data_IF_810953177883
#
_entry.id   IF_810953177883
#
_cell.length_a   1.000
_cell.length_b   1.000
_cell.length_c   1.000
_cell.angle_alpha   90.00
_cell.angle_beta   90.00
_cell.angle_gamma   90.00
#
_symmetry.space_group_name_H-M   'P 1'
#
loop_
_entity.id
_entity.type
_entity.pdbx_description
1 polymer ?
#
# COMPACT_ATOMS: atom_id res chain seq x y z
N UNK A 1 -14.97 -17.00 12.43
CA UNK A 1 -13.46 -17.09 12.53
C UNK A 1 -12.76 -16.07 11.30
N UNK A 2 -11.86 -15.72 11.54
CA UNK A 2 -10.89 -14.65 10.87
C UNK A 2 -10.60 -15.59 9.40
N UNK A 3 -10.78 -14.56 8.24
CA UNK A 3 -10.33 -15.30 7.08
C UNK A 3 -8.87 -15.50 6.63
N UNK A 4 -8.44 -16.17 6.37
CA UNK A 4 -6.75 -16.76 6.43
C UNK A 4 -6.31 -15.92 5.59
N UNK A 5 -5.12 -15.46 5.10
CA UNK A 5 -4.43 -14.92 3.98
C UNK A 5 -4.63 -15.00 2.43
N UNK A 6 -4.33 -16.60 1.88
CA UNK A 6 -4.97 -16.72 1.48
C UNK A 6 -6.67 -16.86 0.62
N UNK A 7 -7.30 -17.05 1.60
CA UNK A 7 -8.83 -16.50 1.44
C UNK A 7 -9.32 -15.11 1.35
N UNK A 8 -8.09 -14.10 1.58
CA UNK A 8 -8.15 -12.93 1.40
C UNK A 8 -7.62 -12.63 0.26
N UNK A 9 -6.69 -13.11 -0.06
CA UNK A 9 -6.38 -13.34 -1.46
C UNK A 9 -7.15 -13.78 -2.56
N UNK A 10 -7.52 -14.26 -2.30
CA UNK A 10 -8.96 -14.76 -3.45
C UNK A 10 -10.25 -13.97 -3.75
N UNK A 11 -10.51 -13.09 -2.51
CA UNK A 11 -11.33 -12.10 -2.56
C UNK A 11 -11.42 -11.04 -3.29
N UNK A 12 -9.54 -10.80 -3.44
CA UNK A 12 -9.22 -9.49 -4.36
C UNK A 12 -9.66 -9.29 -5.56
N UNK A 13 -10.04 -8.31 -5.93
CA UNK A 13 -10.85 -8.15 -6.92
C UNK A 13 -9.96 -8.66 -8.57
N UNK A 14 -10.74 -8.86 -9.35
CA UNK A 14 -10.04 -8.98 -10.74
C UNK A 14 -9.73 -7.61 -11.80
N UNK A 15 -10.73 -7.26 -11.56
CA UNK A 15 -11.40 -6.17 -12.27
C UNK A 15 -11.96 -4.89 -11.77
N UNK A 16 -11.00 -3.85 -11.23
CA UNK A 16 -11.86 -2.47 -10.77
C UNK A 16 -10.99 -1.06 -11.01
N UNK A 17 -11.29 -0.11 -10.52
CA UNK A 17 -10.46 1.00 -10.72
C UNK A 17 -9.45 0.32 -9.54
N UNK A 18 -9.02 -0.12 -8.56
CA UNK A 18 -7.88 -0.30 -7.95
C UNK A 18 -7.24 -1.19 -9.13
N UNK A 19 -7.37 -2.16 -9.43
CA UNK A 19 -6.57 -3.05 -10.37
C UNK A 19 -6.04 -2.21 -11.25
N UNK A 20 -6.57 -1.18 -12.20
CA UNK A 20 -6.05 -0.26 -13.22
C UNK A 20 -5.69 0.64 -13.08
N UNK A 21 -5.16 1.51 -11.74
CA UNK A 21 -5.12 2.25 -11.01
C UNK A 21 -3.65 1.47 -10.92
N UNK A 22 -3.52 0.40 -10.40
CA UNK A 22 -2.20 -0.07 -10.43
C UNK A 22 -1.50 -0.81 -11.50
N UNK A 23 -1.89 -0.70 -12.51
CA UNK A 23 -1.88 -1.64 -13.61
C UNK A 23 -1.13 -0.55 -14.63
N UNK A 24 -2.02 0.95 -14.41
CA UNK A 24 -1.03 2.28 -14.81
C UNK A 24 0.17 2.51 -14.24
N UNK A 25 0.41 2.32 -12.70
CA UNK A 25 1.24 2.98 -12.33
C UNK A 25 2.47 1.25 -12.61
N UNK A 26 1.88 0.15 -12.83
CA UNK A 26 3.20 -1.22 -13.02
C UNK A 26 3.68 -0.29 -13.91
N UNK A 27 3.25 0.23 -14.99
CA UNK A 27 4.17 0.13 -16.53
C UNK A 27 5.62 1.41 -16.13
N UNK A 28 5.53 2.06 -15.14
CA UNK A 28 6.60 2.48 -14.71
C UNK A 28 7.93 1.93 -13.70
N UNK A 29 7.32 0.73 -13.83
CA UNK A 29 8.17 -0.17 -12.68
C UNK A 29 9.07 -1.08 -13.62
N UNK A 30 9.72 -1.71 -13.55
CA UNK A 30 10.66 -2.97 -14.47
C UNK A 30 10.23 -4.17 -13.60
N UNK A 31 9.73 -5.06 -14.55
CA UNK A 31 8.91 -6.53 -14.05
C UNK A 31 7.72 -6.43 -13.60
N UNK A 32 6.77 -5.08 -14.03
CA UNK A 32 5.53 -5.14 -14.06
C UNK A 32 4.52 -5.81 -12.77
N UNK A 33 3.63 -5.84 -13.05
CA UNK A 33 2.80 -6.02 -11.79
C UNK A 33 1.70 -7.25 -12.57
N UNK A 34 1.47 -8.33 -12.02
CA UNK A 34 0.27 -9.21 -12.37
C UNK A 34 -0.76 -9.72 -11.29
N UNK A 35 -2.02 -9.23 -11.54
CA UNK A 35 -3.14 -9.70 -10.70
C UNK A 35 -3.02 -10.84 -10.48
N UNK A 36 -2.18 -11.40 -9.47
CA UNK A 36 -2.51 -12.63 -8.80
C UNK A 36 -3.28 -12.66 -8.22
N UNK A 37 -4.52 -13.52 -8.03
CA UNK A 37 -5.38 -13.72 -7.02
C UNK A 37 -5.77 -15.05 -6.45
N UNK A 38 -5.39 -16.10 -7.24
CA UNK A 38 -5.65 -17.36 -7.05
C UNK A 38 -4.51 -18.52 -6.21
N UNK A 39 -4.67 -18.78 -4.91
CA UNK A 39 -3.68 -18.80 -4.24
C UNK A 39 -2.90 -20.29 -4.78
N UNK A 40 -4.10 -21.11 -5.39
CA UNK A 40 -3.00 -22.26 -6.25
C UNK A 40 -2.22 -21.63 -7.52
N UNK A 41 -2.50 -20.38 -8.37
CA UNK A 41 -1.37 -20.07 -9.09
C UNK A 41 -0.06 -19.37 -8.64
N UNK A 42 -0.41 -19.08 -7.62
CA UNK A 42 0.52 -17.87 -6.49
C UNK A 42 1.69 -19.48 -6.34
N UNK A 43 0.97 -20.90 -5.13
CA UNK A 43 1.66 -21.29 -4.49
C UNK A 43 2.62 -22.07 -5.78
N UNK A 44 2.08 -22.71 -6.98
CA UNK A 44 2.54 -23.05 -8.38
C UNK A 44 4.15 -21.98 -8.89
N UNK A 45 3.78 -20.77 -8.89
CA UNK A 45 4.46 -19.64 -8.90
C UNK A 45 5.78 -20.13 -8.25
N UNK A 46 5.68 -19.92 -6.95
CA UNK A 46 6.67 -20.16 -5.78
C UNK A 46 7.63 -21.32 -5.66
N UNK A 47 6.61 -22.70 -6.28
CA UNK A 47 7.15 -23.68 -6.22
C UNK A 47 8.08 -24.13 -7.44
N UNK A 48 7.85 -23.35 -8.71
CA UNK A 48 8.08 -23.69 -9.98
C UNK A 48 7.71 -25.33 -10.27
N UNK A 49 6.61 -25.82 -9.99
CA UNK A 49 5.78 -27.35 -10.32
C UNK A 49 4.13 -27.07 -9.81
N UNK A 50 3.89 -27.85 -10.75
CA UNK A 50 2.39 -27.95 -11.21
C UNK A 50 1.76 -29.44 -10.75
N UNK A 51 2.34 -29.97 -9.55
CA UNK A 51 2.18 -30.96 -8.68
C UNK A 51 0.81 -30.65 -7.38
N UNK A 52 -0.50 -30.99 -8.08
CA UNK A 52 -1.16 -31.14 -7.27
C UNK A 52 -1.42 -31.40 -5.75
N UNK A 53 -0.61 -32.42 -5.68
CA UNK A 53 -0.49 -32.82 -4.18
C UNK A 53 0.54 -31.80 -3.43
N UNK A 54 1.63 -31.62 -3.98
CA UNK A 54 2.40 -30.57 -3.45
C UNK A 54 2.20 -29.28 -3.29
N UNK A 55 1.02 -28.68 -4.12
CA UNK A 55 0.10 -27.13 -4.21
C UNK A 55 -0.78 -27.80 -2.51
N UNK A 56 -1.07 -28.59 -2.82
CA UNK A 56 -2.36 -28.84 -1.68
C UNK A 56 -1.78 -29.32 -0.14
N UNK A 57 -0.39 -29.80 -0.21
CA UNK A 57 0.11 -29.90 1.22
C UNK A 57 1.03 -28.28 1.34
N UNK A 58 1.73 -27.16 0.48
CA UNK A 58 2.22 -25.97 0.72
C UNK A 58 0.46 -25.14 1.02
N UNK A 59 -0.69 -24.97 0.12
CA UNK A 59 -2.11 -24.56 1.24
C UNK A 59 -2.45 -24.96 2.25
N UNK A 60 -1.94 -26.43 2.44
CA UNK A 60 -2.81 -26.35 4.11
C UNK A 60 -1.40 -25.60 5.31
N UNK A 61 -0.31 -25.98 4.89
CA UNK A 61 0.92 -25.61 5.84
C UNK A 61 0.62 -24.18 5.94
N UNK A 62 0.37 -23.14 4.60
CA UNK A 62 0.05 -21.56 4.47
C UNK A 62 -1.26 -21.18 5.54
N UNK A 63 -2.27 -22.58 5.63
CA UNK A 63 -3.72 -21.90 6.05
C UNK A 63 -3.18 -22.07 7.82
N UNK A 64 -2.39 -23.44 8.46
CA UNK A 64 -2.04 -23.05 9.26
C UNK A 64 -1.42 -22.04 10.07
N UNK A 65 -0.07 -22.15 9.03
CA UNK A 65 0.89 -20.45 9.55
C UNK A 65 -0.44 -19.24 9.62
N UNK A 66 -1.43 -18.97 8.67
CA UNK A 66 -1.84 -17.83 8.65
C UNK A 66 -3.19 -17.80 10.04
N UNK A 67 -3.60 -19.04 10.51
CA UNK A 67 -4.21 -19.09 11.64
C UNK A 67 -3.47 -19.02 13.08
N UNK A 68 -2.07 -19.22 13.16
CA UNK A 68 -1.13 -19.55 14.00
C UNK A 68 -1.04 -17.80 14.72
N UNK A 69 -1.71 -17.31 15.96
CA UNK A 69 -1.63 -15.96 16.31
C UNK A 69 -0.29 -14.93 16.66
N UNK A 70 0.56 -16.26 16.62
CA UNK A 70 1.70 -15.89 16.95
C UNK A 70 3.04 -15.28 15.67
N UNK A 71 2.42 -15.94 14.13
CA UNK A 71 3.18 -15.87 13.12
C UNK A 71 2.98 -14.25 12.27
N UNK A 72 2.00 -13.12 12.72
CA UNK A 72 1.91 -11.98 12.65
C UNK A 72 1.59 -11.54 11.28
N UNK A 73 1.14 -12.13 10.22
CA UNK A 73 0.63 -12.13 8.94
C UNK A 73 -0.82 -11.50 8.88
N UNK A 74 -1.56 -11.81 10.32
CA UNK A 74 -3.19 -11.30 10.64
C UNK A 74 -2.66 -10.20 10.86
N UNK A 75 -1.63 -9.02 11.73
CA UNK A 75 -1.47 -7.88 11.94
C UNK A 75 -0.96 -6.96 11.05
N UNK A 76 0.06 -7.62 10.15
CA UNK A 76 0.33 -7.11 9.11
C UNK A 76 -0.81 -6.54 8.29
N UNK A 77 -1.94 -7.42 8.00
CA UNK A 77 -2.88 -7.23 7.14
C UNK A 77 -4.36 -6.40 7.40
N UNK A 78 -4.42 -6.34 8.87
CA UNK A 78 -5.01 -5.61 9.55
C UNK A 78 -4.47 -3.90 9.88
N UNK A 79 -2.87 -3.51 9.71
CA UNK A 79 -2.20 -2.23 8.77
C UNK A 79 -2.60 -1.99 7.78
N UNK A 80 -2.27 -2.59 6.73
CA UNK A 80 -3.09 -2.66 5.29
C UNK A 80 -4.41 -1.90 5.40
N UNK A 81 -5.43 -2.70 5.94
CA UNK A 81 -6.79 -2.40 6.18
C UNK A 81 -7.21 -1.24 6.87
N UNK A 82 -6.33 -0.90 8.02
CA UNK A 82 -6.01 0.37 8.92
C UNK A 82 -6.11 1.68 8.21
N UNK A 83 -5.24 1.41 6.97
CA UNK A 83 -4.88 2.83 6.45
C UNK A 83 -5.69 2.92 4.99
N UNK A 84 -6.32 2.06 4.59
CA UNK A 84 -7.43 1.72 3.85
C UNK A 84 -8.68 2.36 3.78
N UNK A 85 -8.91 1.74 5.00
CA UNK A 85 -10.54 1.85 5.88
C UNK A 85 -11.01 3.52 5.41
N UNK A 86 -9.97 4.43 6.20
CA UNK A 86 -10.24 5.54 6.67
C UNK A 86 -10.33 6.65 5.38
N UNK A 87 -10.63 6.66 4.41
CA UNK A 87 -10.24 7.76 2.96
C UNK A 87 -11.84 7.11 2.02
N UNK A 88 -12.53 6.33 2.55
CA UNK A 88 -13.09 5.92 1.70
C UNK A 88 -14.38 6.43 0.97
N UNK A 89 -15.04 7.24 -0.27
CA UNK A 89 -16.22 7.58 -0.48
C UNK A 89 -17.67 6.67 -0.15
N UNK A 90 -18.47 7.01 0.39
CA UNK A 90 -19.85 6.30 0.62
C UNK A 90 -20.45 5.31 -0.04
N UNK A 91 -20.68 4.05 0.11
CA UNK A 91 -20.98 3.07 -0.48
C UNK A 91 -22.00 2.88 -1.78
N UNK A 92 -22.51 4.48 -2.13
CA UNK A 92 -23.07 4.18 -3.83
C UNK A 92 -22.09 4.23 -4.70
N UNK A 93 -21.08 5.09 -4.72
CA UNK A 93 -19.75 5.71 -5.23
C UNK A 93 -19.28 4.37 -5.52
N UNK A 94 -19.14 3.36 -4.66
CA UNK A 94 -18.10 1.95 -4.53
C UNK A 94 -18.28 1.31 -6.22
N UNK A 95 -19.97 1.43 -6.00
CA UNK A 95 -20.66 0.50 -7.35
C UNK A 95 -20.25 0.92 -8.62
N UNK A 96 -19.87 2.49 -8.86
CA UNK A 96 -19.92 2.70 -9.76
C UNK A 96 -18.29 2.44 -10.29
N UNK A 97 -17.17 2.33 -9.31
CA UNK A 97 -15.75 2.32 -9.25
C UNK A 97 -15.76 0.78 -9.59
N UNK A 98 -16.60 0.09 -9.29
CA UNK A 98 -16.61 -1.85 -10.11
C UNK A 98 -16.95 -1.45 -11.52
N UNK A 99 -17.66 -0.50 -11.72
CA UNK A 99 -18.32 -0.79 -13.00
C UNK A 99 -17.25 -0.26 -14.85
N UNK A 100 -16.31 -0.72 -14.73
CA UNK A 100 -15.39 -0.71 -15.68
C UNK A 100 -15.34 1.01 -16.51
N UNK A 101 -16.41 1.80 -15.83
CA UNK A 101 -16.06 3.14 -16.91
C UNK A 101 -16.16 4.64 -15.98
N UNK A 102 -14.62 4.83 -15.95
CA UNK A 102 -14.35 6.04 -15.24
C UNK A 102 -14.76 7.19 -15.66
N UNK A 103 -15.65 7.58 -16.55
CA UNK A 103 -15.66 8.19 -17.32
C UNK A 103 -17.47 9.30 -16.75
N UNK A 104 -17.91 8.51 -16.27
CA UNK A 104 -19.13 9.40 -16.03
C UNK A 104 -19.16 10.11 -14.45
N UNK A 105 -17.90 9.35 -13.29
CA UNK A 105 -17.34 9.75 -11.93
C UNK A 105 -16.60 11.33 -11.95
N UNK A 106 -15.55 11.03 -13.31
CA UNK A 106 -14.57 12.44 -13.19
C UNK A 106 -15.48 13.63 -13.54
N UNK A 107 -16.81 13.79 -13.96
CA UNK A 107 -17.67 14.85 -14.07
C UNK A 107 -17.90 15.30 -12.99
N UNK A 108 -18.50 14.64 -11.67
CA UNK A 108 -19.02 15.03 -10.82
C UNK A 108 -17.93 14.99 -9.00
N UNK A 109 -16.66 14.99 -9.45
CA UNK A 109 -15.31 14.85 -8.55
C UNK A 109 -14.70 16.54 -9.00
N UNK A 110 -15.26 17.13 -9.91
CA UNK A 110 -14.53 18.45 -9.81
C UNK A 110 -14.89 19.42 -8.01
N UNK A 111 -15.47 18.58 -7.18
CA UNK A 111 -15.65 19.40 -5.61
C UNK A 111 -15.10 18.32 -4.67
N UNK A 112 -13.91 17.81 -4.99
CA UNK A 112 -13.11 17.04 -4.14
C UNK A 112 -12.23 17.88 -3.51
N UNK A 113 -12.45 18.70 -2.64
CA UNK A 113 -11.40 19.39 -2.04
C UNK A 113 -9.54 18.91 -1.42
N UNK A 114 -8.72 18.91 -1.72
CA UNK A 114 -7.79 18.33 -1.15
C UNK A 114 -7.43 18.80 0.36
N UNK A 115 -6.78 17.51 0.77
CA UNK A 115 -6.12 18.06 2.43
C UNK A 115 -5.29 19.24 2.18
N UNK A 116 -4.77 20.20 3.60
CA UNK A 116 -3.77 20.28 3.61
C UNK A 116 -2.03 20.08 3.79
N UNK A 117 -1.34 20.36 2.96
CA UNK A 117 0.42 19.61 2.85
C UNK A 117 0.35 19.06 4.12
N UNK A 118 0.58 19.40 5.25
CA UNK A 118 1.03 18.82 6.16
C UNK A 118 -0.31 17.48 6.64
N UNK A 119 -1.25 17.62 6.58
CA UNK A 119 -1.91 16.55 6.43
C UNK A 119 -2.03 15.34 5.69
N UNK A 120 -1.69 15.85 4.48
CA UNK A 120 -1.02 14.20 3.38
C UNK A 120 -0.15 13.81 3.89
N UNK A 121 1.35 14.85 4.24
CA UNK A 121 2.69 14.37 4.49
C UNK A 121 2.03 13.39 6.04
N UNK A 122 1.48 13.67 6.96
CA UNK A 122 0.85 12.78 7.86
C UNK A 122 0.23 11.15 7.18
N UNK A 123 -0.19 11.47 6.28
CA UNK A 123 -1.07 10.41 6.07
C UNK A 123 0.33 9.40 5.35
N UNK A 124 0.91 10.43 4.35
CA UNK A 124 2.16 9.41 3.80
C UNK A 124 2.83 8.87 4.87
N UNK A 125 3.00 9.35 5.73
CA UNK A 125 4.17 9.01 6.87
C UNK A 125 3.01 7.59 7.55
N UNK A 126 1.85 7.77 7.84
CA UNK A 126 1.34 7.00 8.24
C UNK A 126 1.00 5.30 7.45
N UNK A 127 0.75 5.73 6.32
CA UNK A 127 1.20 4.64 5.16
C UNK A 127 2.30 3.90 5.04
N UNK A 128 3.45 4.67 5.25
CA UNK A 128 4.88 4.30 5.53
C UNK A 128 4.90 3.33 6.82
N UNK A 129 4.85 3.98 7.51
CA UNK A 129 4.83 3.11 8.92
C UNK A 129 4.44 1.97 9.20
N UNK A 130 2.69 2.15 8.42
CA UNK A 130 1.99 0.69 8.32
C UNK A 130 3.16 -0.09 7.55
N UNK A 131 3.59 0.26 6.55
CA UNK A 131 4.70 -0.86 5.60
C UNK A 131 6.00 -1.75 6.29
N UNK A 132 6.26 -0.28 7.29
CA UNK A 132 7.50 -0.97 8.44
C UNK A 132 6.82 -2.30 9.21
N UNK A 133 6.00 -1.68 10.21
CA UNK A 133 5.15 -2.52 10.66
C UNK A 133 4.98 -3.41 10.08
N UNK A 134 3.97 -3.69 8.83
CA UNK A 134 3.61 -4.91 8.13
C UNK A 134 4.73 -6.05 8.43
N UNK A 135 5.62 -5.03 7.65
CA UNK A 135 7.20 -5.92 7.42
C UNK A 135 7.78 -6.48 8.29
N UNK A 136 7.68 -5.84 9.66
CA UNK A 136 8.32 -6.52 11.21
C UNK A 136 7.33 -7.82 11.56
N UNK A 137 5.96 -7.20 11.57
CA UNK A 137 5.04 -8.63 11.36
C UNK A 137 5.39 -9.55 10.75
N UNK A 138 5.44 -9.48 9.89
CA UNK A 138 5.52 -10.96 8.73
C UNK A 138 6.98 -11.20 8.95
N UNK A 139 8.10 -11.00 9.42
CA UNK A 139 9.44 -11.39 9.78
C UNK A 139 9.79 -11.56 10.87
N UNK A 140 8.56 -12.01 12.14
CA UNK A 140 8.87 -11.96 13.49
C UNK A 140 9.66 -10.92 14.29
N UNK A 141 9.99 -9.83 13.26
CA UNK A 141 10.63 -8.32 14.04
C UNK A 141 10.14 -7.47 15.22
N UNK A 142 11.02 -7.20 15.69
CA UNK A 142 10.78 -5.36 16.55
C UNK A 142 10.04 -4.63 16.01
N UNK A 143 9.18 -3.83 16.37
CA UNK A 143 8.37 -2.66 15.42
C UNK A 143 8.80 -1.56 15.06
N UNK A 144 10.21 -1.59 15.50
CA UNK A 144 11.21 0.00 15.39
C UNK A 144 12.33 -0.90 14.98
N UNK A 145 12.62 -2.34 14.00
CA UNK A 145 13.87 -2.68 13.36
C UNK A 145 13.70 -1.76 11.85
N UNK A 146 13.92 -0.20 12.21
CA UNK A 146 14.03 0.69 10.80
C UNK A 146 15.43 0.02 9.99
N UNK A 147 16.38 -0.55 10.47
CA UNK A 147 17.49 -0.86 9.91
C UNK A 147 17.39 -2.03 8.99
N UNK A 148 16.57 -2.96 9.28
CA UNK A 148 16.19 -4.15 8.76
C UNK A 148 14.75 -3.69 7.91
N UNK A 149 14.10 -2.54 7.93
CA UNK A 149 13.12 -2.60 6.65
C UNK A 149 14.09 -1.56 5.76
N UNK A 150 15.02 -0.66 6.32
CA UNK A 150 15.60 0.28 4.93
C UNK A 150 16.31 -1.30 4.06
N UNK A 151 16.73 -2.35 4.53
CA UNK A 151 17.43 -3.34 3.87
C UNK A 151 16.77 -3.63 2.67
N UNK A 152 15.17 -4.28 3.15
CA UNK A 152 14.37 -4.82 2.93
C UNK A 152 13.55 -4.38 1.70
N UNK A 153 13.69 -2.50 1.84
CA UNK A 153 13.13 -2.07 0.82
C UNK A 153 14.23 -2.24 -0.50
N UNK A 154 14.94 -2.38 -0.86
CA UNK A 154 15.75 -2.62 -1.56
C UNK A 154 15.82 -4.03 -2.45
N UNK A 155 14.78 -4.91 -2.03
CA UNK A 155 15.06 -6.46 -1.94
C UNK A 155 13.80 -6.47 -2.95
N UNK A 156 12.73 -5.22 -2.73
CA UNK A 156 11.19 -5.33 -2.81
C UNK A 156 11.01 -5.39 -4.39
N UNK A 157 10.90 -6.67 -4.86
CA UNK A 157 10.21 -6.93 -6.29
C UNK A 157 8.85 -7.31 -6.23
N UNK A 158 8.29 -7.27 -7.63
CA UNK A 158 6.62 -7.73 -8.06
C UNK A 158 5.55 -6.60 -7.03
N UNK A 159 4.89 -7.17 -6.24
CA UNK A 159 3.38 -6.47 -5.82
C UNK A 159 4.16 -5.34 -4.44
N UNK A 160 5.32 -6.09 -4.18
CA UNK A 160 5.66 -4.76 -3.34
C UNK A 160 6.22 -3.59 -3.73
N UNK A 161 6.85 -3.68 -5.00
CA UNK A 161 7.55 -2.34 -5.69
C UNK A 161 6.85 -1.81 -6.39
N UNK A 162 5.73 -2.17 -6.47
CA UNK A 162 4.76 -1.49 -7.33
C UNK A 162 3.65 -0.83 -6.77
N UNK A 163 3.73 -1.85 -4.82
CA UNK A 163 3.38 -0.65 -3.99
C UNK A 163 3.64 0.38 -3.46
N UNK A 164 5.25 0.92 -3.50
CA UNK A 164 5.98 1.62 -3.50
C UNK A 164 5.99 2.54 -4.19
N UNK A 165 6.14 1.76 -5.24
CA UNK A 165 5.74 3.08 -6.62
C UNK A 165 4.18 3.77 -6.56
N UNK A 166 3.61 3.29 -6.33
CA UNK A 166 2.08 3.53 -6.06
C UNK A 166 2.11 5.11 -4.76
N UNK A 167 2.95 4.17 -3.55
CA UNK A 167 2.83 5.27 -2.85
C UNK A 167 3.63 6.61 -2.91
N UNK A 168 4.91 6.21 -3.82
CA UNK A 168 5.41 7.56 -4.17
C UNK A 168 4.64 8.39 -5.29
N UNK A 169 3.79 7.78 -6.02
CA UNK A 169 3.38 8.65 -6.92
C UNK A 169 1.67 9.35 -6.23
N UNK A 170 1.09 8.29 -5.63
CA UNK A 170 -0.27 8.83 -4.90
C UNK A 170 -0.21 9.65 -3.77
N UNK A 171 0.55 9.29 -3.01
CA UNK A 171 0.57 10.12 -1.85
C UNK A 171 1.89 11.12 -1.41
N UNK A 172 3.17 11.20 -2.34
CA UNK A 172 3.92 12.03 -2.17
C UNK A 172 3.89 13.42 -3.76
N UNK A 173 4.12 12.71 -4.84
CA UNK A 173 4.40 13.13 -6.04
C UNK A 173 2.81 14.27 -6.60
N UNK A 174 2.11 13.33 -6.39
CA UNK A 174 0.56 13.81 -7.10
C UNK A 174 0.05 15.34 -5.73
N UNK A 175 0.10 14.92 -4.96
CA UNK A 175 -0.78 15.69 -3.71
C UNK A 175 0.53 16.93 -3.24
N UNK A 176 1.42 16.30 -3.06
CA UNK A 176 2.50 17.53 -2.50
C UNK A 176 3.60 17.95 -3.38
N UNK A 177 3.86 17.56 -4.88
CA UNK A 177 4.29 17.74 -6.11
C UNK A 177 5.81 16.75 -5.85
N UNK A 178 6.50 17.49 -6.93
CA UNK A 178 8.01 16.73 -7.59
C UNK A 178 8.84 16.73 -6.44
N UNK A 179 8.58 17.83 -5.36
CA UNK A 179 9.49 17.95 -4.32
C UNK A 179 9.16 17.65 -2.98
N UNK A 180 8.34 16.73 -2.84
CA UNK A 180 7.27 15.89 -1.80
C UNK A 180 8.68 15.14 -1.07
N UNK A 181 9.57 14.38 -1.04
CA UNK A 181 10.66 13.98 -0.57
C UNK A 181 11.63 14.91 -0.06
N UNK A 182 12.20 15.65 -1.00
CA UNK A 182 12.55 17.20 -0.01
C UNK A 182 11.45 17.87 1.15
N UNK A 183 10.77 17.69 1.14
CA UNK A 183 9.85 18.73 1.77
C UNK A 183 9.35 17.98 2.77
N UNK A 184 9.44 16.53 3.25
CA UNK A 184 8.57 15.63 3.77
C UNK A 184 8.57 15.61 5.45
N UNK A 185 10.42 16.12 5.89
CA UNK A 185 10.76 16.14 6.96
C UNK A 185 10.39 17.91 7.45
N UNK A 186 10.24 18.68 6.73
CA UNK A 186 9.89 20.26 7.09
C UNK A 186 8.39 20.13 7.29
N UNK A 187 7.51 19.38 6.53
CA UNK A 187 6.21 19.42 6.58
C UNK A 187 5.60 18.79 8.35
N UNK A 188 6.60 17.51 8.18
CA UNK A 188 6.31 16.90 9.57
C UNK A 188 6.72 17.47 10.44
N UNK A 189 7.76 18.47 10.16
CA UNK A 189 8.31 19.26 11.93
C UNK A 189 7.10 20.32 12.48
N UNK A 190 5.93 20.70 11.00
CA UNK A 190 4.98 21.66 11.38
C UNK A 190 4.06 20.82 11.95
N UNK A 191 3.74 19.64 12.14
CA UNK A 191 2.61 18.16 12.79
C UNK A 191 2.84 18.53 14.82
N UNK A 192 1.29 18.93 14.55
CA UNK A 192 1.87 18.68 16.15
C UNK A 192 0.34 17.09 16.23
N UNK A 193 -0.15 17.24 18.25
CA UNK A 193 -1.04 16.29 18.13
C UNK A 193 -2.41 16.15 17.51
N UNK A 194 -2.65 17.74 17.41
CA UNK A 194 -4.01 17.78 16.51
C UNK A 194 -4.22 17.69 14.64
N UNK A 195 -3.07 17.86 14.04
CA UNK A 195 -3.00 17.48 12.86
C UNK A 195 -3.07 15.89 12.87
N UNK A 196 -2.18 15.37 13.30
CA UNK A 196 -1.90 14.05 13.69
C UNK A 196 -3.55 13.68 13.99
N UNK A 197 -4.25 13.95 14.91
CA UNK A 197 -5.24 13.30 15.05
C UNK A 197 -6.75 13.79 14.02
N UNK A 198 -6.28 14.75 13.16
CA UNK A 198 -7.29 14.78 12.17
C UNK A 198 -6.76 13.75 10.56
N UNK A 199 -5.83 13.24 11.19
CA UNK A 199 -5.25 12.20 9.67
C UNK A 199 -6.86 11.00 10.21
N UNK A 200 -7.21 11.20 8.98
CA UNK A 200 -8.09 9.40 8.91
C UNK A 200 -7.82 8.41 10.00
N UNK A 201 -6.77 7.51 8.82
CA UNK A 201 -5.78 6.57 9.34
C UNK A 201 -5.61 6.67 10.64
N UNK A 202 -5.10 7.50 11.68
CA UNK A 202 -4.50 7.53 12.54
C UNK A 202 -5.08 7.11 14.15
N UNK A 203 -7.08 7.39 13.87
CA UNK A 203 -7.46 6.80 15.14
C UNK A 203 -7.31 5.16 14.80
N UNK A 204 -7.36 4.39 13.78
CA UNK A 204 -7.10 3.15 13.55
C UNK A 204 -5.63 2.12 13.75
N UNK A 205 -4.85 2.89 13.37
CA UNK A 205 -3.44 2.83 13.57
C UNK A 205 -2.59 2.96 15.34
N UNK A 206 -3.20 3.88 15.80
CA UNK A 206 -2.72 4.94 17.26
C UNK A 206 -2.80 3.42 18.07
N UNK A 207 -3.10 2.71 17.97
CA UNK A 207 -3.47 1.03 18.84
C UNK A 207 -1.77 -0.04 18.49
N UNK A 208 -2.15 0.29 17.51
CA UNK A 208 -0.50 -0.62 16.80
C UNK A 208 0.64 0.21 16.47
N UNK A 209 0.87 1.71 16.74
CA UNK A 209 2.23 2.22 16.61
C UNK A 209 2.75 2.03 18.13
N UNK A 210 4.19 1.99 17.94
CA UNK A 210 4.92 1.94 19.30
C UNK A 210 4.65 2.70 19.95
N UNK A 211 4.93 2.92 21.03
CA UNK A 211 4.71 4.06 22.14
C UNK A 211 3.52 4.44 23.03
N UNK A 212 3.42 5.23 23.56
CA UNK A 212 2.68 5.94 24.02
C UNK A 212 2.03 7.34 23.82
N UNK A 213 1.07 7.95 23.26
CA UNK A 213 0.77 8.96 22.89
C UNK A 213 0.68 9.96 21.47
N UNK A 214 0.57 11.33 21.51
CA UNK A 214 0.92 11.43 20.42
C UNK A 214 2.31 11.99 19.68
N UNK A 215 2.71 12.00 20.52
CA UNK A 215 4.53 12.99 20.77
C UNK A 215 5.25 11.26 20.53
N UNK A 216 4.90 10.43 21.23
CA UNK A 216 5.89 9.37 20.69
C UNK A 216 5.42 8.85 19.50
N UNK A 217 4.23 8.92 19.07
CA UNK A 217 3.58 8.47 17.49
C UNK A 217 4.42 8.99 16.83
N UNK A 218 3.90 10.52 16.62
CA UNK A 218 4.96 11.73 15.48
C UNK A 218 6.27 11.43 15.73
N UNK A 219 7.01 10.86 16.46
CA UNK A 219 8.57 10.75 16.85
C UNK A 219 8.68 9.16 15.95
N UNK A 220 7.84 8.12 16.34
CA UNK A 220 7.96 7.11 15.10
C UNK A 220 7.42 7.14 13.77
N UNK A 221 6.59 8.45 13.40
CA UNK A 221 6.20 8.28 12.20
C UNK A 221 7.56 9.28 11.49
N UNK A 222 8.31 10.35 11.98
CA UNK A 222 9.03 11.02 11.38
C UNK A 222 10.35 9.41 11.29
N UNK A 223 10.79 9.39 12.05
CA UNK A 223 11.45 7.93 11.52
C UNK A 223 11.37 7.34 10.64
N UNK A 224 10.26 6.73 10.54
CA UNK A 224 10.02 5.76 9.60
C UNK A 224 10.09 6.16 8.28
N UNK A 225 9.30 7.69 8.07
CA UNK A 225 9.30 8.35 6.93
C UNK A 225 10.71 9.30 6.04
N UNK A 226 11.33 9.28 7.33
CA UNK A 226 13.07 9.40 6.83
C UNK A 226 13.86 8.33 6.32
N UNK A 227 13.75 7.06 7.02
CA UNK A 227 13.88 5.75 6.27
C UNK A 227 13.73 5.63 5.19
N UNK A 228 12.52 5.63 4.78
CA UNK A 228 11.54 5.32 3.64
C UNK A 228 12.16 6.31 2.63
N UNK A 229 12.04 7.85 3.28
CA UNK A 229 12.30 8.92 1.91
C UNK A 229 13.51 8.80 1.57
N UNK A 230 14.85 8.32 2.06
CA UNK A 230 15.86 8.11 1.62
C UNK A 230 15.70 7.69 0.69
N UNK A 231 15.27 6.33 1.21
CA UNK A 231 14.74 5.01 0.01
C UNK A 231 14.52 5.63 -1.37
N UNK A 232 13.33 6.24 -1.23
CA UNK A 232 12.53 6.93 -2.09
C UNK A 232 12.90 8.10 -2.76
N UNK A 233 13.70 8.73 -2.74
CA UNK A 233 14.84 9.65 -2.89
C UNK A 233 15.59 8.95 -4.52
N UNK A 234 16.23 7.72 -4.21
CA UNK A 234 17.06 6.81 -4.89
C UNK A 234 16.31 6.43 -6.06
N UNK A 235 14.72 5.64 -5.67
CA UNK A 235 13.86 5.10 -6.86
C UNK A 235 13.42 5.94 -7.54
N UNK A 236 13.17 7.70 -7.07
CA UNK A 236 12.69 8.23 -7.92
C UNK A 236 13.47 8.65 -8.53
N UNK A 237 14.53 8.94 -8.32
CA UNK A 237 15.95 9.38 -9.55
C UNK A 237 16.00 8.37 -10.48
N UNK A 238 16.04 6.93 -9.89
CA UNK A 238 16.24 5.69 -11.10
C UNK A 238 15.83 5.69 -11.91
N UNK A 239 14.08 5.64 -11.61
CA UNK A 239 12.93 6.01 -12.54
C UNK A 239 12.63 6.74 -13.34
N UNK A 240 13.77 8.05 -12.80
CA UNK A 240 12.95 9.68 -13.10
C UNK A 240 11.45 9.96 -12.96
N UNK A 241 10.71 9.64 -11.67
CA UNK A 241 9.40 9.41 -11.24
C UNK A 241 8.79 11.03 -11.11
N UNK A 242 7.68 11.36 -12.03
CA UNK A 242 7.52 12.32 -11.45
C UNK A 242 5.86 12.65 -11.45
N UNK A 243 4.87 13.41 -10.92
CA UNK A 243 3.72 13.50 -10.68
C UNK A 243 2.60 13.47 -12.10
N UNK A 244 3.46 14.14 -13.17
CA UNK A 244 3.38 14.06 -14.90
C UNK A 244 3.30 12.55 -15.48
N UNK A 245 4.58 11.72 -14.52
CA UNK A 245 4.82 10.52 -15.46
C UNK A 245 3.42 9.78 -14.59
N UNK A 246 3.29 10.19 -13.28
CA UNK A 246 2.04 9.16 -12.79
C UNK A 246 0.95 9.16 -13.25
N UNK A 247 0.79 10.74 -13.63
CA UNK A 247 -0.62 10.87 -14.17
C UNK A 247 -0.87 10.00 -16.09
N UNK A 248 0.12 10.70 -16.43
CA UNK A 248 0.51 9.94 -17.83
C UNK A 248 0.06 8.10 -17.71
N UNK A 249 0.54 7.26 -16.89
CA UNK A 249 0.36 6.29 -16.26
C UNK A 249 -0.41 5.38 -16.06
N UNK A 250 -1.40 6.85 -15.48
CA UNK A 250 -2.84 6.34 -15.31
C UNK A 250 -3.58 6.63 -15.88
N UNK A 251 -3.62 7.58 -16.82
CA UNK A 251 -4.31 8.04 -18.05
C UNK A 251 -4.82 6.82 -19.20
N UNK A 252 -2.89 6.09 -19.18
CA UNK A 252 -3.14 4.73 -20.14
C UNK A 252 -4.06 3.59 -19.85
N UNK A 253 -4.72 3.95 -18.29
CA UNK A 253 -5.50 2.52 -18.01
C UNK A 253 -6.84 3.37 -17.45
N UNK A 254 -6.96 4.60 -17.44
CA UNK A 254 -8.18 5.21 -16.67
C UNK A 254 -8.84 5.92 -17.68
N UNK A 255 -8.25 6.22 -18.59
CA UNK A 255 -8.73 7.75 -19.74
C UNK A 255 -8.25 9.31 -19.47
N UNK A 256 -8.61 9.87 -20.15
CA UNK A 256 -7.61 11.32 -19.63
C UNK A 256 -8.11 11.63 -18.32
N UNK A 257 -7.42 12.13 -18.06
CA UNK A 257 -7.29 13.52 -16.77
C UNK A 257 -7.39 14.87 -16.89
N UNK A 258 -8.62 15.82 -16.59
CA UNK A 258 -9.01 17.24 -16.79
C UNK A 258 -8.63 17.89 -15.67
N UNK A 259 -8.32 17.55 -14.40
CA UNK A 259 -7.91 18.01 -12.96
C UNK A 259 -6.75 18.31 -12.40
N UNK A 260 -6.37 18.88 -10.99
CA UNK A 260 -5.20 18.95 -10.92
C UNK A 260 -4.49 17.86 -10.42
N UNK A 261 -3.11 17.28 -10.13
CA UNK A 261 -2.62 16.01 -9.30
C UNK A 261 -2.96 16.08 -8.16
N UNK A 262 -3.60 16.74 -7.18
CA UNK A 262 -4.24 16.84 -6.00
C UNK A 262 -5.33 16.74 -5.99
N UNK A 263 -6.47 16.78 -7.16
CA UNK A 263 -7.80 16.05 -7.16
C UNK A 263 -7.77 14.53 -7.55
N UNK A 264 -6.69 14.46 -8.67
CA UNK A 264 -6.24 13.28 -9.06
C UNK A 264 -6.09 12.22 -7.57
N UNK A 265 -4.81 12.75 -6.58
CA UNK A 265 -4.51 12.08 -5.54
C UNK A 265 -5.74 11.70 -4.84
N UNK A 266 -6.70 12.69 -4.35
CA UNK A 266 -7.90 12.90 -3.33
C UNK A 266 -8.99 11.43 -4.21
N UNK A 267 -8.96 11.77 -5.99
CA UNK A 267 -9.93 10.74 -6.12
C UNK A 267 -9.48 9.28 -6.21
N UNK A 268 -7.78 8.86 -6.06
CA UNK A 268 -7.46 7.76 -5.82
C UNK A 268 -7.44 7.34 -4.34
N UNK A 269 -7.24 8.11 -3.46
CA UNK A 269 -7.51 7.96 -2.25
C UNK A 269 -8.86 7.50 -2.11
N UNK A 270 -9.93 8.13 -2.39
CA UNK A 270 -11.16 8.12 -2.19
C UNK A 270 -12.26 6.44 -2.84
N UNK A 271 -11.14 6.30 -3.85
CA UNK A 271 -11.93 5.01 -4.40
C UNK A 271 -11.29 4.03 -5.18
N UNK A 272 -9.86 3.75 -4.96
CA UNK A 272 -9.13 2.85 -5.06
C UNK A 272 -8.49 2.56 -3.31
N UNK A 273 -7.87 0.81 -3.54
CA UNK A 273 -7.60 0.10 -2.73
C UNK A 273 -6.22 -0.14 -2.80
N UNK A 274 -5.22 0.86 -3.55
CA UNK A 274 -4.41 0.59 -4.04
C UNK A 274 -2.69 -0.58 -3.03
N UNK A 275 -2.97 0.27 -1.79
CA UNK A 275 -1.80 -0.20 -0.92
C UNK A 275 -2.50 -1.78 0.16
N UNK A 276 -3.75 -1.79 -0.05
CA UNK A 276 -4.28 -2.98 0.83
C UNK A 276 -3.99 -4.28 -0.54
N UNK A 277 -4.34 -3.70 -1.60
CA UNK A 277 -4.39 -4.97 -2.67
C UNK A 277 -3.15 -5.50 -2.84
N UNK A 278 -2.04 -4.58 -2.90
CA UNK A 278 -0.61 -5.50 -3.14
C UNK A 278 -0.15 -6.01 -1.77
N UNK A 279 -0.71 -5.37 -0.61
CA UNK A 279 -0.10 -5.20 0.49
C UNK A 279 -0.74 -7.09 1.02
N UNK A 280 -2.10 -7.13 0.25
CA UNK A 280 -2.64 -8.92 0.37
C UNK A 280 -1.66 -9.44 -0.29
N UNK A 281 -1.18 -9.39 -1.22
CA UNK A 281 -0.54 -10.18 -2.43
C UNK A 281 0.84 -10.42 -2.04
N UNK A 282 1.30 -9.16 -1.14
CA UNK A 282 2.96 -9.23 -0.39
C UNK A 282 2.61 -10.26 0.43
N UNK A 283 1.90 -10.07 1.26
CA UNK A 283 1.38 -11.49 2.42
C UNK A 283 1.50 -12.69 2.05
N UNK A 284 0.64 -12.44 1.23
CA UNK A 284 0.14 -14.14 0.87
C UNK A 284 1.31 -14.59 -0.20
N UNK A 285 2.18 -13.70 -0.76
CA UNK A 285 3.58 -14.71 -1.43
C UNK A 285 4.65 -14.84 -0.36
N UNK A 286 4.82 -14.24 0.91
CA UNK A 286 5.98 -14.36 1.74
C UNK A 286 5.27 -15.59 2.45
N UNK A 287 4.20 -15.77 2.73
CA UNK A 287 3.37 -16.91 3.83
C UNK A 287 3.63 -18.22 2.90
N UNK A 288 3.39 -17.86 1.68
CA UNK A 288 3.51 -19.14 0.66
C UNK A 288 5.41 -19.67 1.06
N UNK A 289 6.19 -18.94 0.43
CA UNK A 289 7.50 -18.92 -0.04
C UNK A 289 7.41 -19.96 1.81
N UNK A 290 7.21 -19.53 2.79
CA UNK A 290 7.60 -19.97 4.01
C UNK A 290 7.19 -21.28 4.07
N UNK A 291 5.57 -21.28 3.69
CA UNK A 291 5.07 -22.81 3.85
C UNK A 291 5.78 -23.85 3.03
N UNK A 292 6.40 -23.40 1.63
CA UNK A 292 6.80 -24.19 0.72
C UNK A 292 8.54 -24.39 1.51
N UNK A 293 8.81 -23.16 1.65
CA UNK A 293 10.42 -24.04 2.80
C UNK A 293 10.32 -24.90 4.24
N UNK A 294 8.77 -24.96 4.92
CA UNK A 294 8.60 -25.91 5.28
C UNK A 294 7.91 -27.58 4.95
N UNK A 295 7.94 -27.81 4.03
CA UNK A 295 7.77 -28.57 2.99
C UNK A 295 9.05 -29.65 2.34
#
# INVERSE_FOLDING_TARGET
>A
MSATVLERLERLPRRNLTVLAIKGISTLVPGGWHNQTSPEALIAEVLGSEDADLIRRVRERADALSRARHEGYGRALSLYDAVNRSQKATGSLRILANLGGALPLVKRLADLTPASETLQAVDLSLKVAAEMLAFTQVNGLPGDSFGDFAAALREYAGEARVRMAALVCFDALLPLGDQALQQLDALLGRVGGRELRQAPAYGALAGMLPGRGDEAHLGFLRQAAGTWGSWAGGFVGELGLTGQKAVQALESALGPWQGSFQQLATFLDAFTDTYQHTGVQAVARRLVERAAAEI
#
